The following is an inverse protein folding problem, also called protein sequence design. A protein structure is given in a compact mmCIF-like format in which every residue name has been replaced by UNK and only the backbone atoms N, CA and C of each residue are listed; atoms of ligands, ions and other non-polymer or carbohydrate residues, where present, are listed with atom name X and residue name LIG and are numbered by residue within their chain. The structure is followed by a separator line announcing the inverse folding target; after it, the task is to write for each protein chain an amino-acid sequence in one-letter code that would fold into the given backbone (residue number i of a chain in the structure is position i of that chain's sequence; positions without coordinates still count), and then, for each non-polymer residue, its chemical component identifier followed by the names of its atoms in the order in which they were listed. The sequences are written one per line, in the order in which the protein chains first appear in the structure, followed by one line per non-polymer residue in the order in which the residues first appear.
data_IF_687162471295
#
_entry.id   IF_687162471295
#
_cell.length_a   1.000
_cell.length_b   1.000
_cell.length_c   1.000
_cell.angle_alpha   90.00
_cell.angle_beta   90.00
_cell.angle_gamma   90.00
#
_symmetry.space_group_name_H-M   'P 1'
#
loop_
_entity.id
_entity.type
_entity.pdbx_description
1 polymer ?
#
# COMPACT_ATOMS: atom_id res chain seq x y z
N UNK A 1 -23.88 -33.89 30.38
CA UNK A 1 -22.92 -34.10 29.33
C UNK A 1 -23.54 -34.24 28.19
N UNK A 2 -23.63 -33.09 27.17
CA UNK A 2 -22.51 -32.31 26.67
C UNK A 2 -23.03 -30.87 26.35
N UNK A 3 -22.32 -30.04 26.88
CA UNK A 3 -22.51 -28.75 26.05
C UNK A 3 -22.40 -28.06 24.26
N UNK A 4 -23.54 -28.49 23.97
CA UNK A 4 -23.32 -27.72 22.43
C UNK A 4 -22.84 -25.95 22.43
N UNK A 5 -21.54 -25.61 22.05
CA UNK A 5 -21.44 -24.05 21.69
C UNK A 5 -21.06 -24.24 20.56
N UNK A 6 -22.04 -23.65 19.70
CA UNK A 6 -22.03 -23.13 19.17
C UNK A 6 -20.93 -21.92 18.58
N UNK A 7 -20.11 -21.77 17.19
CA UNK A 7 -19.39 -20.77 17.49
C UNK A 7 -20.35 -19.80 16.40
N UNK A 8 -20.04 -18.04 17.28
CA UNK A 8 -20.65 -17.17 16.30
C UNK A 8 -19.94 -16.42 15.63
N UNK A 9 -19.91 -16.41 14.15
CA UNK A 9 -19.13 -15.94 13.35
C UNK A 9 -19.72 -14.54 13.37
N UNK A 10 -18.64 -13.46 13.93
CA UNK A 10 -18.72 -12.36 14.25
C UNK A 10 -18.91 -11.57 12.67
N UNK A 11 -19.95 -11.32 12.15
CA UNK A 11 -20.35 -10.66 10.72
C UNK A 11 -19.78 -9.25 11.04
N UNK A 12 -18.68 -8.67 10.21
CA UNK A 12 -19.05 -6.85 9.84
C UNK A 12 -20.63 -6.79 9.24
N UNK A 13 -20.54 -6.14 9.94
CA UNK A 13 -22.26 -5.78 10.40
C UNK A 13 -21.69 -3.75 9.50
N UNK A 14 -22.36 -3.19 8.41
CA UNK A 14 -22.35 -2.47 7.60
C UNK A 14 -22.91 -1.13 8.65
N UNK A 15 -22.71 -0.47 9.77
CA UNK A 15 -23.17 0.43 10.47
C UNK A 15 -23.14 1.49 9.74
N UNK A 16 -24.02 1.82 8.65
CA UNK A 16 -24.53 3.35 8.01
C UNK A 16 -25.24 4.39 8.97
N UNK A 17 -24.37 4.93 9.88
CA UNK A 17 -25.07 6.56 10.27
C UNK A 17 -24.61 7.79 9.48
N UNK A 18 -25.63 8.68 9.19
CA UNK A 18 -25.53 9.55 8.40
C UNK A 18 -25.44 10.70 9.20
N UNK A 19 -24.79 11.93 9.03
CA UNK A 19 -24.26 13.10 9.42
C UNK A 19 -23.45 13.93 8.90
N UNK A 20 -23.61 14.75 8.15
CA UNK A 20 -23.08 16.29 7.95
C UNK A 20 -21.80 16.67 6.67
N UNK A 21 -22.65 17.41 6.01
CA UNK A 21 -21.96 18.27 4.87
C UNK A 21 -20.06 18.03 4.67
N UNK A 22 -19.86 17.85 3.80
CA UNK A 22 -18.19 18.25 3.07
C UNK A 22 -18.29 17.67 2.00
N UNK A 23 -17.69 18.67 0.80
CA UNK A 23 -17.24 18.66 0.07
C UNK A 23 -17.15 17.37 -1.25
N UNK A 24 -18.03 16.70 -1.94
CA UNK A 24 -17.99 15.60 -2.69
C UNK A 24 -16.43 15.20 -2.55
N UNK A 25 -15.62 13.99 -2.31
CA UNK A 25 -14.04 14.63 -2.70
C UNK A 25 -14.01 14.00 -4.03
N UNK A 26 -13.05 14.89 -4.86
CA UNK A 26 -12.84 14.13 -6.23
C UNK A 26 -12.52 12.78 -6.20
N UNK A 27 -13.06 12.19 -7.40
CA UNK A 27 -12.89 10.81 -7.10
C UNK A 27 -11.37 10.21 -7.33
N UNK A 28 -11.51 9.45 -5.81
CA UNK A 28 -10.07 9.10 -6.10
C UNK A 28 -9.43 8.48 -6.85
N UNK A 29 -8.71 8.60 -7.50
CA UNK A 29 -8.06 7.35 -8.57
C UNK A 29 -8.16 6.13 -7.37
N UNK A 30 -8.94 5.08 -8.06
CA UNK A 30 -9.26 3.98 -7.37
C UNK A 30 -7.21 3.46 -7.22
N UNK A 31 -7.08 3.19 -6.13
CA UNK A 31 -5.63 2.92 -6.24
C UNK A 31 -5.14 1.90 -6.38
N UNK A 32 -4.53 1.62 -7.45
CA UNK A 32 -4.09 0.18 -8.51
C UNK A 32 -3.11 0.11 -7.42
N UNK A 33 -2.83 -0.96 -6.91
CA UNK A 33 -1.30 -1.50 -6.50
C UNK A 33 -1.36 -3.07 -7.75
N UNK A 34 -2.55 -3.47 -8.28
CA UNK A 34 -2.19 -4.46 -8.71
C UNK A 34 -1.01 -4.59 -10.33
N UNK A 35 -1.13 -3.37 -11.04
CA UNK A 35 -0.30 -3.41 -11.80
C UNK A 35 1.49 -2.93 -11.24
N UNK A 36 1.14 -2.91 -9.86
CA UNK A 36 3.01 -2.74 -9.25
C UNK A 36 3.31 -4.20 -8.74
N UNK A 37 2.36 -4.89 -7.87
CA UNK A 37 2.73 -5.64 -7.42
C UNK A 37 2.58 -7.16 -8.16
N UNK A 38 1.92 -7.32 -9.27
CA UNK A 38 1.65 -8.05 -10.00
C UNK A 38 0.53 -9.06 -9.05
N UNK A 39 -0.43 -9.29 -10.37
CA UNK A 39 -1.78 -10.60 -9.88
C UNK A 39 -1.32 -12.00 -8.96
N UNK A 40 -0.02 -12.26 -9.48
CA UNK A 40 0.07 -13.76 -9.26
C UNK A 40 1.17 -13.95 -7.75
N UNK A 41 1.52 -12.00 -7.37
CA UNK A 41 2.32 -12.52 -5.90
C UNK A 41 1.81 -12.59 -4.53
N UNK A 42 1.16 -13.79 -4.45
CA UNK A 42 0.69 -14.58 -3.32
C UNK A 42 1.37 -13.92 -2.06
N UNK A 43 2.36 -13.57 -1.70
CA UNK A 43 3.11 -12.62 -0.74
C UNK A 43 2.52 -11.57 -0.09
N UNK A 44 1.65 -10.68 -0.91
CA UNK A 44 1.07 -9.58 -0.31
C UNK A 44 0.31 -9.80 0.65
N UNK A 45 -0.40 -11.61 0.87
CA UNK A 45 -0.91 -11.82 2.18
C UNK A 45 -0.07 -12.24 2.92
N UNK A 46 -1.07 -11.71 4.34
CA UNK A 46 -0.27 -11.88 5.77
C UNK A 46 -0.96 -13.34 6.05
N UNK A 47 0.76 -13.70 5.84
CA UNK A 47 0.92 -15.17 6.33
C UNK A 47 2.03 -16.02 5.46
N UNK A 48 1.64 -15.86 4.30
CA UNK A 48 2.17 -16.08 2.70
C UNK A 48 3.23 -15.59 3.05
N UNK A 49 4.66 -16.31 3.29
CA UNK A 49 6.01 -15.90 2.95
C UNK A 49 6.43 -16.61 1.56
N UNK A 50 8.07 -16.14 1.02
CA UNK A 50 8.29 -16.62 0.29
C UNK A 50 8.36 -18.78 0.01
N UNK A 51 8.35 -18.92 0.70
CA UNK A 51 8.40 -20.74 0.78
C UNK A 51 6.78 -20.85 0.51
N UNK A 52 5.79 -20.37 0.99
CA UNK A 52 4.82 -20.82 1.25
C UNK A 52 3.74 -20.58 -0.43
N UNK A 53 4.24 -18.95 -0.50
CA UNK A 53 4.31 -18.71 -1.88
C UNK A 53 4.41 -19.93 -3.23
N UNK A 54 5.48 -20.53 -2.96
CA UNK A 54 5.98 -21.08 -3.96
C UNK A 54 5.61 -22.24 -3.36
N UNK A 55 5.06 -23.03 -2.57
CA UNK A 55 4.17 -24.12 -2.54
C UNK A 55 2.54 -24.17 -3.16
N UNK A 56 2.20 -23.01 -2.64
CA UNK A 56 0.46 -22.94 -3.64
C UNK A 56 0.62 -23.02 -5.04
N UNK A 57 2.01 -22.11 -5.23
CA UNK A 57 2.04 -22.17 -7.05
C UNK A 57 2.31 -23.29 -7.44
N UNK A 58 3.08 -24.36 -6.67
CA UNK A 58 3.43 -25.79 -7.13
C UNK A 58 1.84 -26.80 -7.23
N UNK A 59 0.66 -26.56 -6.49
CA UNK A 59 -0.31 -26.71 -6.36
C UNK A 59 -1.32 -25.96 -7.48
N UNK A 60 -1.04 -24.98 -8.21
CA UNK A 60 -1.42 -24.48 -8.98
C UNK A 60 -2.31 -23.52 -8.35
N UNK A 61 -2.09 -22.46 -7.56
CA UNK A 61 -2.69 -21.70 -6.66
C UNK A 61 -1.80 -20.20 -7.43
N UNK A 62 -2.00 -19.91 -8.70
CA UNK A 62 -0.84 -18.84 -8.78
C UNK A 62 -1.14 -17.81 -8.63
N UNK A 63 -2.82 -17.13 -8.75
CA UNK A 63 -3.17 -15.97 -8.63
C UNK A 63 -3.96 -15.72 -7.45
N UNK A 64 -4.40 -14.34 -7.40
CA UNK A 64 -4.82 -13.81 -6.20
C UNK A 64 -6.51 -14.54 -6.55
N UNK A 65 -7.14 -14.57 -7.78
CA UNK A 65 -8.25 -15.22 -7.90
C UNK A 65 -8.58 -16.57 -7.19
N UNK A 66 -7.01 -17.55 -7.76
CA UNK A 66 -6.88 -18.93 -7.43
C UNK A 66 -7.33 -18.96 -5.73
N UNK A 67 -6.40 -18.16 -4.99
CA UNK A 67 -5.86 -18.14 -3.43
C UNK A 67 -7.48 -17.96 -2.97
N UNK A 68 -8.18 -17.17 -3.69
CA UNK A 68 -9.40 -16.12 -2.97
C UNK A 68 -11.52 -17.45 -3.24
N UNK A 69 -10.64 -18.16 -4.02
CA UNK A 69 -11.36 -19.40 -4.78
C UNK A 69 -11.14 -20.51 -3.25
N UNK A 70 -9.84 -20.63 -3.18
CA UNK A 70 -9.34 -21.71 -2.59
C UNK A 70 -10.37 -21.62 -0.72
N UNK A 71 -10.64 -22.97 -0.63
CA UNK A 71 -10.93 -23.50 0.88
C UNK A 71 -9.98 -23.71 1.99
N UNK A 72 -10.32 -22.61 3.10
CA UNK A 72 -9.10 -23.19 3.91
C UNK A 72 -8.63 -24.47 4.14
N UNK A 73 -9.71 -25.18 4.33
CA UNK A 73 -9.39 -26.54 4.38
C UNK A 73 -8.52 -27.36 3.40
N UNK A 74 -8.29 -26.60 2.16
CA UNK A 74 -7.71 -27.24 1.05
C UNK A 74 -6.42 -26.51 1.27
N UNK A 75 -6.47 -25.28 1.67
CA UNK A 75 -4.74 -24.43 1.98
C UNK A 75 -4.00 -25.48 3.00
N UNK A 76 -5.13 -25.98 4.05
CA UNK A 76 -4.68 -26.85 5.19
C UNK A 76 -3.51 -27.81 4.67
N UNK A 77 -4.12 -28.75 3.84
CA UNK A 77 -3.97 -29.96 2.98
C UNK A 77 -2.60 -29.80 2.42
N UNK A 78 -2.38 -28.43 1.71
CA UNK A 78 -1.56 -28.24 1.13
C UNK A 78 -0.04 -28.24 1.91
N UNK A 79 -0.21 -27.17 3.11
CA UNK A 79 0.85 -26.97 4.24
C UNK A 79 1.00 -28.21 5.29
N UNK A 80 0.06 -28.88 5.38
CA UNK A 80 0.19 -30.39 6.02
C UNK A 80 1.13 -31.48 5.35
N UNK A 81 0.51 -31.96 3.55
CA UNK A 81 1.15 -32.47 2.86
C UNK A 81 2.90 -31.93 2.52
N UNK A 82 3.13 -30.62 2.61
CA UNK A 82 4.66 -30.06 2.51
C UNK A 82 5.30 -30.29 3.82
N UNK A 83 4.96 -30.86 5.15
CA UNK A 83 5.77 -31.13 6.14
C UNK A 83 5.97 -30.53 7.18
N UNK A 84 6.03 -30.45 8.36
CA UNK A 84 6.18 -30.26 10.26
C UNK A 84 6.15 -28.60 10.12
N UNK A 85 6.67 -28.16 8.99
CA UNK A 85 7.56 -26.49 8.72
C UNK A 85 6.36 -25.59 8.76
N UNK A 86 5.76 -26.04 7.88
CA UNK A 86 4.51 -25.28 8.22
C UNK A 86 3.13 -25.83 8.69
N UNK A 87 3.38 -26.16 9.73
CA UNK A 87 2.20 -26.43 11.24
C UNK A 87 1.47 -24.97 11.34
N UNK A 88 2.56 -23.89 11.60
CA UNK A 88 1.97 -22.63 12.49
C UNK A 88 1.41 -21.79 11.62
N UNK A 89 1.61 -22.48 10.11
CA UNK A 89 0.97 -21.26 9.24
C UNK A 89 -0.89 -21.85 9.33
N UNK A 90 -1.75 -20.21 9.38
CA UNK A 90 -3.01 -20.50 9.57
C UNK A 90 -3.79 -19.74 8.32
N UNK A 91 -4.06 -20.75 7.78
CA UNK A 91 -5.00 -20.39 5.98
C UNK A 91 -6.05 -19.40 5.86
N UNK A 92 -6.84 -19.28 7.20
CA UNK A 92 -8.37 -18.99 7.39
C UNK A 92 -8.57 -17.55 6.89
N UNK A 93 -7.59 -16.89 6.47
CA UNK A 93 -7.80 -15.15 6.40
C UNK A 93 -7.41 -15.04 4.87
N UNK A 94 -6.55 -16.27 4.32
CA UNK A 94 -5.93 -16.33 3.22
C UNK A 94 -6.81 -15.60 2.03
N UNK A 95 -7.88 -16.83 2.21
CA UNK A 95 -8.51 -16.38 0.44
C UNK A 95 -9.57 -15.06 0.65
N UNK A 96 -10.12 -14.59 1.88
CA UNK A 96 -10.41 -13.37 1.77
C UNK A 96 -9.46 -11.81 1.42
N UNK A 97 -8.19 -11.78 2.02
CA UNK A 97 -7.12 -11.05 1.43
C UNK A 97 -6.53 -11.33 0.32
N UNK A 98 -6.84 -12.40 -0.24
CA UNK A 98 -6.36 -12.64 -1.95
C UNK A 98 -7.68 -12.10 -3.01
N UNK A 99 -9.12 -12.52 -2.37
CA UNK A 99 -9.92 -11.84 -3.28
C UNK A 99 -10.04 -10.11 -2.80
N UNK A 100 -9.82 -9.66 -1.49
CA UNK A 100 -9.77 -8.04 -1.74
C UNK A 100 -8.39 -7.52 -2.71
N UNK A 101 -7.55 -8.46 -2.60
CA UNK A 101 -6.40 -7.42 -3.59
C UNK A 101 -6.94 -7.72 -5.24
N UNK A 102 -7.59 -9.09 -5.30
CA UNK A 102 -8.13 -9.83 -7.13
C UNK A 102 -9.26 -8.69 -7.50
N UNK A 103 -10.23 -8.42 -6.07
CA UNK A 103 -11.19 -7.35 -6.67
C UNK A 103 -10.76 -5.72 -6.82
N UNK A 104 -9.76 -6.00 -6.92
CA UNK A 104 -8.79 -4.17 -6.44
C UNK A 104 -9.09 -3.03 -5.17
N UNK A 105 -9.65 -3.98 -4.08
CA UNK A 105 -10.08 -3.56 -2.92
C UNK A 105 -8.72 -2.94 -1.86
N UNK A 106 -7.76 -2.44 -2.73
CA UNK A 106 -6.62 -1.80 -1.47
C UNK A 106 -6.45 -0.98 -0.11
N UNK A 107 -7.22 -0.45 -0.24
CA UNK A 107 -7.84 0.58 1.06
C UNK A 107 -8.07 -0.90 1.74
N UNK A 108 -9.39 -1.30 1.54
CA UNK A 108 -10.01 -2.52 2.80
C UNK A 108 -8.95 -3.54 3.17
N UNK A 109 -7.94 -4.13 1.94
CA UNK A 109 -6.98 -4.69 2.23
C UNK A 109 -5.64 -4.68 3.46
N UNK A 110 -5.26 -3.12 2.78
CA UNK A 110 -4.58 -2.58 3.87
C UNK A 110 -5.24 -2.30 5.38
N UNK A 111 -6.34 -1.99 5.53
CA UNK A 111 -7.01 -1.85 6.57
C UNK A 111 -7.52 -3.23 7.35
N UNK A 112 -7.73 -4.46 6.47
CA UNK A 112 -8.00 -5.69 6.88
C UNK A 112 -6.39 -5.83 7.64
N UNK A 113 -5.37 -5.83 7.20
CA UNK A 113 -4.01 -6.51 7.37
C UNK A 113 -3.86 -5.47 8.59
N UNK A 114 -3.94 -4.40 8.97
CA UNK A 114 -3.60 -3.59 10.08
C UNK A 114 -4.09 -4.19 11.19
N UNK A 115 -5.55 -4.60 11.01
CA UNK A 115 -5.94 -5.36 11.78
C UNK A 115 -5.77 -6.34 12.10
N UNK A 116 -5.31 -6.89 11.82
CA UNK A 116 -4.43 -8.75 11.80
C UNK A 116 -3.07 -8.07 12.59
N UNK A 117 -2.78 -9.63 13.63
CA UNK A 117 -1.48 -9.82 14.20
C UNK A 117 -1.21 -10.94 13.72
N UNK A 118 -0.08 -10.75 12.79
CA UNK A 118 0.56 -12.14 11.94
C UNK A 118 -0.48 -12.67 11.13
N UNK A 119 -1.92 -12.12 11.08
CA UNK A 119 -2.67 -13.29 9.61
C UNK A 119 -3.33 -13.67 10.58
N UNK A 120 -3.78 -13.22 11.91
CA UNK A 120 -4.98 -13.81 12.65
C UNK A 120 -5.50 -12.25 13.32
N UNK A 121 -7.03 -12.24 13.35
CA UNK A 121 -7.72 -11.45 13.46
C UNK A 121 -7.35 -10.96 15.73
N UNK A 122 -6.86 -9.68 15.74
CA UNK A 122 -6.63 -9.47 17.07
C UNK A 122 -6.88 -7.70 16.83
N UNK A 123 -6.69 -7.28 18.18
CA UNK A 123 -6.86 -5.50 18.04
C UNK A 123 -6.26 -4.98 17.22
N UNK A 124 -5.34 -5.26 16.47
CA UNK A 124 -4.68 -4.68 15.29
C UNK A 124 -3.07 -3.79 16.45
N UNK A 125 -2.12 -3.11 15.76
CA UNK A 125 -1.32 -2.37 16.06
C UNK A 125 -1.48 -1.15 15.44
N UNK A 126 -2.38 -0.51 14.55
CA UNK A 126 -2.74 0.30 13.64
C UNK A 126 -1.30 1.19 13.70
N UNK A 127 -0.03 0.98 14.19
CA UNK A 127 1.25 1.88 14.33
C UNK A 127 2.54 1.50 13.05
N UNK A 128 2.20 -0.29 13.09
CA UNK A 128 3.22 -0.56 11.95
C UNK A 128 1.88 -0.55 10.31
N UNK A 129 3.06 -0.51 9.56
CA UNK A 129 2.80 -0.66 7.75
C UNK A 129 2.32 -1.97 7.50
N UNK A 130 1.03 -2.39 6.38
CA UNK A 130 0.63 -3.12 6.53
C UNK A 130 1.63 -4.43 5.63
N UNK A 131 1.29 -4.99 5.07
CA UNK A 131 2.35 -6.16 3.95
C UNK A 131 2.37 -5.67 2.51
N UNK A 132 1.32 -4.69 2.19
CA UNK A 132 0.90 -4.51 0.98
C UNK A 132 1.92 -3.00 1.31
N UNK A 133 1.66 -2.33 1.92
CA UNK A 133 2.67 -1.29 2.17
C UNK A 133 3.68 -0.96 2.52
N UNK A 134 4.54 -2.20 2.95
CA UNK A 134 5.85 -2.91 3.15
C UNK A 134 6.80 -3.02 1.37
N UNK A 135 5.62 -4.08 1.38
CA UNK A 135 6.25 -4.61 -0.33
C UNK A 135 6.02 -3.36 -1.30
N UNK A 136 5.10 -2.49 -1.69
CA UNK A 136 5.30 -1.35 -1.91
C UNK A 136 6.30 -0.46 -1.76
N UNK A 137 6.64 -0.31 -0.59
CA UNK A 137 8.11 0.76 0.04
C UNK A 137 8.94 -0.15 -0.65
N UNK A 138 9.38 -1.63 -0.42
CA UNK A 138 10.50 -2.00 -0.85
C UNK A 138 10.32 -2.10 -2.74
N UNK A 139 9.35 -1.92 -3.36
CA UNK A 139 9.82 -2.34 -4.70
C UNK A 139 9.75 -0.40 -5.41
N UNK A 140 9.54 0.27 -4.50
CA UNK A 140 9.10 1.89 -5.48
C UNK A 140 10.36 2.46 -4.43
N UNK A 141 10.76 2.04 -3.03
CA UNK A 141 11.88 3.13 -2.53
C UNK A 141 11.15 4.28 -1.47
N UNK A 142 9.83 4.37 -1.71
CA UNK A 142 9.24 5.36 -0.46
C UNK A 142 7.76 4.70 -0.09
N UNK A 143 7.45 4.71 0.83
CA UNK A 143 5.80 4.84 1.63
C UNK A 143 5.04 4.98 0.94
N UNK A 144 3.89 4.77 1.05
CA UNK A 144 2.31 5.42 0.98
C UNK A 144 1.81 6.58 1.69
N UNK A 145 2.73 7.12 2.77
CA UNK A 145 1.85 8.30 3.53
C UNK A 145 1.76 9.20 2.73
N UNK A 146 0.94 10.09 3.48
CA UNK A 146 0.74 11.25 1.98
C UNK A 146 1.63 12.37 2.54
N UNK A 147 2.47 12.06 3.84
CA UNK A 147 2.79 13.04 4.66
C UNK A 147 4.41 12.81 4.14
N UNK A 148 4.84 11.71 3.55
CA UNK A 148 6.31 11.07 3.18
C UNK A 148 6.56 12.04 1.68
N UNK A 149 6.77 13.10 1.45
CA UNK A 149 7.45 13.86 0.01
C UNK A 149 8.46 13.19 -0.76
N UNK A 150 8.88 12.47 0.05
CA UNK A 150 10.40 11.47 -0.52
C UNK A 150 9.66 10.79 -1.66
N UNK A 151 8.61 10.84 -1.75
CA UNK A 151 8.04 9.45 -2.62
C UNK A 151 8.29 10.58 -4.33
N UNK A 152 8.78 11.84 -4.50
CA UNK A 152 8.98 12.81 -5.28
C UNK A 152 11.06 12.53 -5.37
N UNK A 153 10.89 12.41 -6.61
CA UNK A 153 12.06 11.92 -7.25
C UNK A 153 13.26 13.77 -6.97
N UNK A 154 13.89 14.17 -6.63
CA UNK A 154 14.77 14.97 -6.22
C UNK A 154 14.14 15.61 -5.03
N UNK A 155 13.49 14.96 -4.21
CA UNK A 155 13.27 15.52 -3.03
C UNK A 155 13.49 14.44 -2.08
N UNK A 156 14.98 14.54 -1.06
CA UNK A 156 15.45 13.75 -0.05
C UNK A 156 15.68 14.67 1.08
N UNK A 157 15.23 13.86 2.34
CA UNK A 157 15.13 13.89 3.74
C UNK A 157 15.08 15.46 4.10
N UNK A 158 16.33 16.42 3.77
CA UNK A 158 17.02 17.78 3.92
C UNK A 158 15.72 18.72 2.90
N UNK A 159 15.29 18.91 1.82
CA UNK A 159 14.43 19.00 1.17
C UNK A 159 13.01 18.62 1.81
N UNK A 160 12.39 17.48 2.25
CA UNK A 160 11.49 17.36 2.64
C UNK A 160 11.30 18.62 4.02
N UNK A 161 12.44 18.45 5.13
CA UNK A 161 12.11 19.48 5.86
C UNK A 161 11.92 20.49 5.49
N UNK A 162 13.03 21.48 5.11
CA UNK A 162 12.73 22.78 4.49
C UNK A 162 10.98 22.98 3.91
N UNK A 163 10.20 22.05 3.47
CA UNK A 163 8.97 21.83 2.89
C UNK A 163 7.84 22.13 3.93
N UNK A 164 7.79 21.44 4.46
CA UNK A 164 7.37 20.98 5.73
C UNK A 164 7.43 22.09 6.96
N UNK A 165 8.70 22.88 7.30
CA UNK A 165 8.90 23.91 7.57
C UNK A 165 7.83 25.12 7.29
N UNK A 166 8.08 25.28 6.08
CA UNK A 166 7.03 25.86 4.99
C UNK A 166 5.92 25.68 5.05
N UNK A 167 5.54 24.75 5.75
CA UNK A 167 3.63 24.53 5.43
C UNK A 167 3.00 23.37 4.31
N UNK A 168 4.53 23.17 3.03
CA UNK A 168 3.86 21.92 2.58
C UNK A 168 3.96 20.56 3.06
N UNK A 169 2.92 19.81 3.87
CA UNK A 169 3.14 18.60 5.28
C UNK A 169 3.27 17.66 4.01
N UNK A 170 1.94 17.87 2.75
CA UNK A 170 1.18 16.35 2.29
C UNK A 170 1.55 16.57 0.80
N UNK A 171 1.54 15.37 0.31
CA UNK A 171 1.24 15.76 -1.37
C UNK A 171 0.45 16.44 -1.92
N UNK A 172 -0.52 16.62 -1.71
CA UNK A 172 -1.54 17.66 -2.23
C UNK A 172 -0.86 18.83 -1.97
N UNK A 173 -0.43 19.12 -0.89
CA UNK A 173 -0.28 20.67 -0.18
C UNK A 173 1.48 20.74 -1.37
N UNK A 174 2.19 19.56 -2.03
CA UNK A 174 3.39 19.64 -2.55
C UNK A 174 2.51 19.83 -4.35
N UNK A 175 1.38 19.28 -4.10
CA UNK A 175 0.99 19.31 -5.84
C UNK A 175 0.20 20.70 -6.19
N UNK A 176 -0.39 21.32 -4.83
CA UNK A 176 -0.65 22.52 -4.78
C UNK A 176 0.44 23.96 -5.35
N UNK A 177 1.26 23.82 -4.74
CA UNK A 177 2.38 24.61 -4.39
C UNK A 177 3.26 25.00 -6.05
N UNK A 178 2.89 26.41 -6.35
CA UNK A 178 3.30 27.03 -7.50
C UNK A 178 4.95 26.88 -7.75
N UNK A 179 5.49 26.97 -8.99
CA UNK A 179 6.85 26.88 -8.98
C UNK A 179 8.08 28.08 -8.53
N UNK A 180 7.21 29.13 -8.32
CA UNK A 180 7.66 30.32 -7.69
C UNK A 180 8.06 29.99 -6.24
N UNK A 181 6.95 29.52 -5.49
CA UNK A 181 6.81 29.37 -4.17
C UNK A 181 7.95 28.28 -3.51
N UNK A 182 7.89 27.58 -4.55
CA UNK A 182 8.92 26.35 -4.48
C UNK A 182 10.53 26.54 -4.47
N UNK A 183 11.07 27.30 -5.53
CA UNK A 183 12.35 27.85 -5.78
C UNK A 183 12.42 28.87 -4.73
N UNK A 184 11.48 29.99 -3.90
CA UNK A 184 11.26 30.75 -3.14
C UNK A 184 11.89 29.80 -1.96
N UNK A 185 11.59 29.08 -1.52
CA UNK A 185 11.93 27.88 -0.30
C UNK A 185 13.32 27.73 -0.41
N UNK A 186 13.67 26.60 -1.66
CA UNK A 186 15.14 26.36 -1.96
C UNK A 186 16.48 27.87 -1.81
N UNK A 187 15.30 28.99 -2.46
CA UNK A 187 16.63 30.18 -2.52
C UNK A 187 17.04 30.71 -0.90
N UNK A 188 15.57 30.33 -0.10
CA UNK A 188 16.10 30.88 1.16
C UNK A 188 17.04 30.07 2.41
N UNK A 189 16.73 28.93 2.13
CA UNK A 189 17.59 27.72 2.59
C UNK A 189 18.86 27.71 2.02
N UNK A 190 19.02 28.60 1.30
CA UNK A 190 20.64 28.99 0.74
C UNK A 190 21.55 28.27 -0.20
N UNK A 191 22.29 28.27 -1.07
CA UNK A 191 23.18 27.45 -1.83
C UNK A 191 23.70 26.20 -1.99
N UNK A 192 23.83 25.60 -0.34
CA UNK A 192 23.43 24.21 -1.01
C UNK A 192 22.36 23.60 -1.61
N UNK A 193 21.45 24.49 -1.43
CA UNK A 193 20.15 23.51 -2.88
C UNK A 193 19.98 24.09 -4.06
N UNK A 194 20.81 25.30 -4.56
CA UNK A 194 21.14 25.55 -5.66
C UNK A 194 20.95 24.83 -7.05
N UNK A 195 21.26 23.33 -6.75
CA UNK A 195 20.81 21.99 -7.82
C UNK A 195 19.93 21.35 -7.56
N UNK A 196 18.85 21.32 -6.78
CA UNK A 196 17.53 21.25 -6.36
C UNK A 196 16.98 21.89 -7.58
N UNK A 197 16.00 20.81 -8.22
CA UNK A 197 15.19 22.00 -8.95
C UNK A 197 13.21 21.13 -9.02
N UNK A 198 12.32 22.21 -8.96
CA UNK A 198 11.37 21.64 -8.19
C UNK A 198 10.08 21.77 -9.42
N UNK A 199 10.67 21.69 -10.58
CA UNK A 199 9.93 21.97 -11.69
C UNK A 199 9.04 20.51 -12.01
N UNK A 200 9.70 19.07 -12.16
CA UNK A 200 8.38 18.38 -12.10
C UNK A 200 7.91 18.23 -10.37
N UNK A 201 8.19 18.51 -9.45
CA UNK A 201 7.86 18.17 -7.84
C UNK A 201 5.78 18.02 -8.08
N UNK A 202 5.41 18.97 -8.02
CA UNK A 202 4.16 19.80 -8.06
C UNK A 202 3.35 18.12 -9.08
N UNK A 203 4.01 18.15 -10.09
CA UNK A 203 3.19 16.76 -10.82
C UNK A 203 3.38 15.62 -10.71
N UNK A 204 4.70 14.64 -9.96
CA UNK A 204 4.88 13.82 -9.57
C UNK A 204 3.74 13.74 -7.90
N UNK A 205 4.01 14.73 -7.23
CA UNK A 205 3.03 14.62 -5.79
C UNK A 205 1.35 14.57 -6.06
N UNK A 206 1.29 15.25 -7.77
CA UNK A 206 -0.15 14.97 -7.98
C UNK A 206 -0.56 13.63 -8.13
N UNK A 207 0.27 13.07 -8.92
CA UNK A 207 0.18 11.20 -9.38
C UNK A 207 -0.30 10.73 -8.08
N UNK A 208 0.91 10.98 -6.98
CA UNK A 208 0.99 10.24 -5.41
C UNK A 208 -0.48 10.95 -4.71
N UNK A 209 -0.99 11.91 -4.90
CA UNK A 209 -2.15 11.72 -3.84
C UNK A 209 -3.08 11.68 -4.69
N UNK A 210 -3.29 11.52 -6.22
CA UNK A 210 -4.79 10.84 -6.87
C UNK A 210 -4.78 9.21 -6.50
N UNK A 211 -3.60 8.67 -6.19
CA UNK A 211 -3.15 7.33 -6.01
C UNK A 211 -3.05 6.48 -7.47
N UNK A 212 -2.34 7.64 -8.70
CA UNK A 212 -1.58 7.11 -9.97
C UNK A 212 -0.36 6.40 -10.12
N UNK A 213 -0.05 5.46 -9.32
CA UNK A 213 1.07 5.22 -8.59
C UNK A 213 1.78 4.17 -9.77
N UNK A 214 1.16 3.59 -10.84
CA UNK A 214 1.51 3.59 -12.31
C UNK A 214 1.84 4.60 -13.24
N UNK A 215 1.22 5.59 -13.38
CA UNK A 215 2.15 6.84 -14.23
C UNK A 215 2.98 7.14 -13.23
N UNK A 216 3.10 7.54 -11.65
CA UNK A 216 4.49 8.14 -11.30
C UNK A 216 5.61 7.25 -11.39
N UNK A 217 5.20 5.73 -11.26
CA UNK A 217 6.89 5.03 -11.89
C UNK A 217 6.98 5.29 -13.12
N UNK A 218 6.32 5.43 -14.21
CA UNK A 218 6.17 5.74 -15.66
C UNK A 218 7.05 6.96 -15.73
N UNK A 219 6.27 7.68 -14.90
CA UNK A 219 7.03 9.32 -15.38
C UNK A 219 8.19 9.48 -14.41
N UNK A 220 8.86 8.65 -12.69
CA UNK A 220 9.80 8.41 -13.01
C UNK A 220 10.64 8.14 -13.53
N UNK A 221 10.69 6.76 -14.34
CA UNK A 221 11.58 6.34 -14.82
C UNK A 221 11.71 6.83 -16.15
N UNK A 222 11.40 8.11 -16.33
CA UNK A 222 10.96 9.35 -17.54
C UNK A 222 12.57 10.11 -17.14
N UNK A 223 12.48 10.66 -16.01
CA UNK A 223 13.13 12.00 -15.85
C UNK A 223 14.63 11.43 -15.32
N UNK A 224 15.45 12.12 -15.65
CA UNK A 224 17.05 11.90 -15.33
C UNK A 224 16.99 13.05 -14.11
N UNK A 225 16.92 12.38 -13.37
CA UNK A 225 17.55 12.41 -11.50
C UNK A 225 15.95 14.17 -11.38
N UNK A 226 15.29 13.62 -11.44
CA UNK A 226 14.37 14.28 -11.09
C UNK A 226 13.51 15.66 -12.08
N UNK A 227 14.64 15.75 -13.19
CA UNK A 227 14.10 16.75 -14.65
C UNK A 227 13.96 15.69 -15.45
N UNK A 228 12.78 16.46 -16.40
CA UNK A 228 12.75 16.15 -17.97
C UNK A 228 13.63 15.93 -18.76
N UNK A 229 14.77 14.76 -19.41
CA UNK A 229 15.71 15.27 -20.51
C UNK A 229 15.53 15.98 -21.47
N UNK A 230 16.36 16.53 -21.29
CA UNK A 230 16.77 17.67 -22.94
C UNK A 230 16.50 17.20 -23.80
#
# INVERSE_FOLDING_TARGET
MESGAGGAALGFAAGAASRGLGAAPASRGTTNFATILGSDNLQIVEGIGPKIDGLLKADGINTWGELAASSPERLKGILDVAGSRYRLADPKTWPQQAKLAHENKWDELIEYQKFLDTGTETKGDFENPSKVEKLIAKLMGYSTNPNDLKVVEGIGPKIEGLLKDAGIKTWSDLAAASMDRLQGILNDAGDRYRLADPSTWPKQAGLAAAGNWDELKTYQEFLDGGKTPG
#
